data_IF_675101959753
#
_entry.id   IF_675101959753
#
_cell.length_a   1.000
_cell.length_b   1.000
_cell.length_c   1.000
_cell.angle_alpha   90.00
_cell.angle_beta   90.00
_cell.angle_gamma   90.00
#
_symmetry.space_group_name_H-M   'P 1'
#
loop_
_entity.id
_entity.type
_entity.pdbx_description
1 polymer ?
#
# COMPACT_ATOMS: atom_id res chain seq x y z
N UNK A 1 11.79 -10.18 47.65
CA UNK A 1 13.15 -10.40 47.49
C UNK A 1 13.46 -11.14 45.94
N UNK A 2 13.30 -10.07 45.47
CA UNK A 2 14.11 -10.54 44.18
C UNK A 2 15.53 -10.37 43.85
N UNK A 3 16.32 -10.96 43.58
CA UNK A 3 17.98 -10.84 43.17
C UNK A 3 18.06 -10.79 42.10
N UNK A 4 18.30 -9.75 41.55
CA UNK A 4 19.13 -9.09 39.61
C UNK A 4 20.43 -9.48 40.28
N UNK A 5 20.89 -10.51 39.20
CA UNK A 5 22.29 -11.22 38.63
C UNK A 5 22.56 -10.71 37.94
N UNK A 6 23.31 -9.03 37.57
CA UNK A 6 24.47 -9.09 36.70
C UNK A 6 25.39 -9.84 36.34
N UNK A 7 25.53 -10.40 35.01
CA UNK A 7 26.52 -10.79 34.70
C UNK A 7 27.76 -10.05 33.65
N UNK A 8 28.93 -9.61 33.90
CA UNK A 8 29.70 -9.22 33.40
C UNK A 8 30.38 -10.06 32.20
N UNK A 9 30.24 -9.09 30.93
CA UNK A 9 30.97 -10.33 29.62
C UNK A 9 32.07 -9.08 28.96
N UNK A 10 33.00 -9.59 29.14
CA UNK A 10 33.96 -8.75 28.34
C UNK A 10 34.62 -8.89 26.63
N UNK A 11 33.89 -7.58 26.22
CA UNK A 11 34.11 -8.16 24.91
C UNK A 11 35.11 -7.77 24.52
N UNK A 12 35.79 -9.38 23.40
CA UNK A 12 37.02 -8.87 22.43
C UNK A 12 36.37 -8.46 21.33
N UNK A 13 36.92 -7.14 20.96
CA UNK A 13 36.79 -5.96 19.84
C UNK A 13 36.27 -7.30 18.06
N UNK A 14 35.26 -7.33 18.16
CA UNK A 14 34.19 -7.59 16.35
C UNK A 14 33.03 -7.65 16.65
N UNK A 15 32.11 -6.94 15.90
CA UNK A 15 31.06 -6.93 15.37
C UNK A 15 29.77 -6.66 16.70
N UNK A 16 28.99 -5.54 16.92
CA UNK A 16 27.78 -5.68 17.62
C UNK A 16 27.10 -6.08 16.68
N UNK A 17 25.84 -6.49 16.24
CA UNK A 17 24.85 -6.73 16.17
C UNK A 17 23.97 -6.67 17.36
N UNK A 18 23.00 -5.72 17.85
CA UNK A 18 22.43 -5.61 18.76
C UNK A 18 20.78 -6.49 18.29
N UNK A 19 21.01 -7.46 19.03
CA UNK A 19 19.31 -8.26 18.57
C UNK A 19 18.27 -8.31 19.89
N UNK A 20 17.08 -7.35 19.16
CA UNK A 20 16.06 -7.25 20.35
C UNK A 20 15.07 -8.67 19.85
N UNK A 21 15.22 -9.76 21.36
CA UNK A 21 14.77 -11.08 20.95
C UNK A 21 13.42 -10.41 21.54
N UNK A 22 12.45 -10.81 20.57
CA UNK A 22 11.66 -10.81 20.68
C UNK A 22 10.70 -12.32 19.76
N UNK A 23 10.53 -13.04 20.42
CA UNK A 23 9.76 -14.32 19.10
C UNK A 23 10.11 -14.63 17.86
N UNK A 24 11.57 -14.83 18.06
CA UNK A 24 12.25 -15.36 16.84
C UNK A 24 11.81 -17.27 16.59
N UNK A 25 10.93 -16.98 15.60
CA UNK A 25 11.19 -18.22 14.12
C UNK A 25 10.87 -17.72 13.19
N UNK A 26 11.98 -17.47 12.43
CA UNK A 26 11.96 -17.16 11.12
C UNK A 26 13.05 -15.64 10.61
N UNK A 27 14.30 -16.04 11.16
CA UNK A 27 14.87 -14.18 10.90
C UNK A 27 16.23 -13.49 10.36
N UNK A 28 15.44 -14.26 8.69
CA UNK A 28 15.80 -13.88 7.61
C UNK A 28 15.22 -12.54 7.18
N UNK A 29 15.93 -11.25 7.41
CA UNK A 29 14.85 -10.35 6.85
C UNK A 29 15.24 -9.86 5.21
N UNK A 30 14.03 -10.38 4.73
CA UNK A 30 14.61 -10.00 3.01
C UNK A 30 14.29 -9.00 2.32
N UNK A 31 15.09 -8.68 1.58
CA UNK A 31 15.14 -7.33 0.47
C UNK A 31 13.98 -7.93 -0.89
N UNK A 32 12.99 -6.97 -0.58
CA UNK A 32 11.90 -7.39 -1.83
C UNK A 32 12.49 -6.47 -3.39
N UNK A 33 13.52 -5.71 -3.26
CA UNK A 33 13.40 -4.62 -4.45
C UNK A 33 13.96 -5.06 -5.33
N UNK A 34 14.36 -6.35 -5.31
CA UNK A 34 14.38 -7.59 -6.65
C UNK A 34 13.63 -8.44 -6.71
N UNK A 35 12.27 -8.85 -5.77
CA UNK A 35 10.96 -9.84 -5.79
C UNK A 35 10.01 -9.74 -7.07
N UNK A 36 9.61 -10.89 -7.70
CA UNK A 36 8.14 -10.94 -7.87
C UNK A 36 7.18 -10.62 -7.07
N UNK A 37 6.99 -9.56 -6.72
CA UNK A 37 5.52 -8.90 -6.01
C UNK A 37 4.47 -9.26 -6.71
N UNK A 38 3.34 -9.77 -6.17
CA UNK A 38 2.17 -9.41 -6.70
C UNK A 38 1.17 -8.27 -6.04
N UNK A 39 1.09 -8.29 -5.33
CA UNK A 39 0.56 -7.18 -4.27
C UNK A 39 0.82 -6.56 -3.35
N UNK A 40 0.54 -5.46 -2.84
CA UNK A 40 0.84 -4.72 -1.34
C UNK A 40 -0.01 -4.65 -0.69
N UNK A 41 -0.18 -4.47 0.53
CA UNK A 41 -1.30 -3.64 1.26
C UNK A 41 -0.64 -2.97 3.01
N UNK A 42 -1.50 -2.22 3.45
CA UNK A 42 -1.01 -1.62 4.92
C UNK A 42 -1.96 -2.11 5.57
N UNK A 43 -1.71 -2.46 6.69
CA UNK A 43 -2.46 -2.45 8.38
C UNK A 43 -2.38 -1.56 9.08
N UNK A 44 -2.97 -0.31 9.15
CA UNK A 44 -2.97 0.78 9.96
C UNK A 44 -1.64 1.32 9.59
N UNK A 45 -0.61 2.29 10.40
CA UNK A 45 -0.12 2.66 9.66
C UNK A 45 1.20 2.39 8.98
N UNK A 46 1.97 1.86 10.36
CA UNK A 46 3.54 0.92 10.02
C UNK A 46 3.46 -0.14 9.10
N UNK A 47 2.47 -1.31 9.77
CA UNK A 47 2.30 -2.65 9.14
C UNK A 47 1.83 -2.66 7.74
N UNK A 48 2.92 -3.25 6.64
CA UNK A 48 2.90 -3.87 5.66
C UNK A 48 3.07 -5.39 5.11
N UNK A 49 2.25 -5.59 4.38
CA UNK A 49 2.14 -7.08 3.72
C UNK A 49 2.57 -7.08 1.90
N UNK A 50 3.11 -7.66 1.81
CA UNK A 50 3.98 -8.19 0.10
C UNK A 50 3.25 -9.40 -0.03
N UNK A 51 2.56 -10.08 -0.66
CA UNK A 51 1.89 -11.29 -1.80
C UNK A 51 3.28 -12.09 -2.60
N UNK A 52 4.32 -12.36 -2.40
CA UNK A 52 5.46 -13.07 -3.78
C UNK A 52 4.71 -13.87 -4.39
N UNK A 53 4.80 -14.33 -5.87
CA UNK A 53 5.15 -15.33 -6.51
C UNK A 53 5.58 -15.43 -8.20
N UNK A 54 6.23 -16.51 -8.03
CA UNK A 54 7.23 -16.79 -9.49
C UNK A 54 8.36 -16.38 -9.51
N UNK A 55 8.79 -15.97 -8.58
CA UNK A 55 10.22 -14.93 -8.40
C UNK A 55 11.62 -16.20 -7.60
N UNK A 56 12.55 -15.21 -7.83
CA UNK A 56 13.66 -15.96 -7.08
C UNK A 56 13.71 -16.04 -5.47
N UNK A 57 12.64 -15.12 -4.94
CA UNK A 57 12.26 -15.13 -3.09
C UNK A 57 11.45 -16.66 -3.33
N UNK A 58 11.27 -16.93 -2.04
CA UNK A 58 9.87 -17.94 -1.72
C UNK A 58 8.54 -16.97 -1.92
N UNK A 59 8.26 -17.74 -2.69
CA UNK A 59 6.33 -17.34 -2.87
C UNK A 59 5.86 -17.66 -1.55
N UNK A 60 4.82 -16.41 -1.50
CA UNK A 60 3.93 -16.05 -0.26
C UNK A 60 4.00 -15.19 0.62
N UNK A 61 3.45 -14.38 1.94
CA UNK A 61 3.11 -13.73 2.70
C UNK A 61 4.32 -13.30 3.41
N UNK A 62 4.69 -11.88 2.99
CA UNK A 62 5.52 -10.80 3.73
C UNK A 62 4.83 -10.11 4.35
N UNK A 63 5.80 -10.01 5.54
CA UNK A 63 5.57 -8.57 6.46
C UNK A 63 6.47 -7.40 7.21
N UNK A 64 5.93 -6.48 6.59
CA UNK A 64 7.13 -5.70 7.07
C UNK A 64 6.77 -4.62 8.54
N UNK A 65 7.41 -4.03 9.38
CA UNK A 65 6.86 -3.59 10.59
C UNK A 65 7.60 -2.15 10.65
N UNK A 66 8.46 -1.70 9.61
CA UNK A 66 8.93 -0.48 9.39
C UNK A 66 8.80 -0.09 7.72
N UNK A 67 7.88 0.46 7.52
CA UNK A 67 7.62 1.10 6.72
C UNK A 67 8.18 -0.13 4.96
N UNK A 68 8.30 -1.13 4.74
CA UNK A 68 8.92 -1.62 3.86
C UNK A 68 10.30 -1.50 4.20
N UNK A 69 10.59 -1.16 4.56
CA UNK A 69 12.38 -1.12 4.61
C UNK A 69 12.78 -2.50 5.12
N UNK A 70 12.29 -3.44 5.89
CA UNK A 70 12.58 -4.86 5.93
C UNK A 70 11.53 -5.82 5.97
N UNK A 71 11.54 -7.07 5.34
CA UNK A 71 10.38 -7.42 4.85
C UNK A 71 11.09 -9.53 5.85
N UNK A 72 9.86 -10.03 6.70
CA UNK A 72 9.44 -10.88 7.08
C UNK A 72 9.16 -12.09 6.30
N UNK A 73 9.39 -13.37 5.79
CA UNK A 73 8.31 -14.34 5.91
C UNK A 73 7.69 -14.78 6.66
N UNK A 74 6.28 -14.63 5.96
CA UNK A 74 5.22 -15.20 7.58
C UNK A 74 4.22 -16.57 6.97
N UNK A 75 4.17 -17.01 5.69
CA UNK A 75 4.22 -17.97 5.11
C UNK A 75 3.57 -18.31 4.08
N UNK A 76 3.70 -19.53 3.48
CA UNK A 76 3.18 -19.79 2.34
C UNK A 76 2.35 -18.71 1.69
N UNK A 77 1.06 -18.39 2.51
CA UNK A 77 0.09 -17.93 1.85
C UNK A 77 -1.30 -18.41 1.48
N UNK A 78 -2.07 -18.54 1.56
CA UNK A 78 -3.88 -19.18 1.03
C UNK A 78 -3.23 -20.29 0.39
N UNK A 79 -3.89 -21.81 0.12
CA UNK A 79 -3.63 -21.97 -1.63
C UNK A 79 -4.04 -21.64 -2.50
N UNK A 80 -3.57 -22.23 -3.54
CA UNK A 80 -3.13 -21.26 -4.79
C UNK A 80 -2.86 -19.99 -5.41
N UNK A 81 -3.11 -19.50 -6.44
CA UNK A 81 -2.96 -18.33 -6.71
C UNK A 81 -3.03 -17.10 -6.27
N UNK A 82 -2.36 -16.04 -5.37
CA UNK A 82 -3.29 -14.54 -5.21
C UNK A 82 -2.82 -14.06 -6.01
N UNK A 83 -4.39 -13.55 -6.00
CA UNK A 83 -4.51 -12.16 -6.90
C UNK A 83 -5.02 -10.86 -6.60
N UNK A 84 -5.32 -10.69 -5.16
CA UNK A 84 -5.04 -9.34 -4.07
C UNK A 84 -5.21 -9.62 -3.08
N UNK A 85 -4.80 -8.63 -2.76
CA UNK A 85 -4.68 -8.62 -0.94
C UNK A 85 -5.39 -7.66 -0.27
N UNK A 86 -5.90 -7.67 0.64
CA UNK A 86 -6.68 -6.07 2.03
C UNK A 86 -6.26 -6.36 3.10
N UNK A 87 -5.20 -5.56 4.12
CA UNK A 87 -5.66 -5.82 5.31
C UNK A 87 -6.53 -5.16 6.33
N UNK A 88 -7.25 -5.64 7.06
CA UNK A 88 -8.57 -5.20 7.40
C UNK A 88 -8.10 -3.55 8.64
N UNK A 89 -8.52 -2.45 8.41
CA UNK A 89 -7.72 -1.24 8.94
C UNK A 89 -7.30 -1.01 10.24
N UNK A 90 -8.58 -1.83 11.09
CA UNK A 90 -8.65 -1.49 12.75
C UNK A 90 -8.39 -2.65 13.35
N UNK A 91 -7.81 -3.30 12.70
CA UNK A 91 -7.51 -5.18 12.88
C UNK A 91 -6.52 -5.97 12.52
N UNK A 92 -4.94 -5.37 12.71
CA UNK A 92 -4.02 -5.83 11.84
C UNK A 92 -3.76 -7.35 12.13
N UNK A 93 -4.21 -8.06 12.44
CA UNK A 93 -4.09 -9.27 12.52
C UNK A 93 -5.24 -10.22 11.71
N UNK A 94 -6.27 -9.29 11.10
CA UNK A 94 -6.93 -9.89 10.30
C UNK A 94 -6.07 -9.26 8.41
N UNK A 95 -6.52 -10.47 7.99
CA UNK A 95 -6.27 -10.02 6.47
C UNK A 95 -7.21 -10.78 5.29
N UNK A 96 -7.68 -10.22 4.07
CA UNK A 96 -7.87 -11.33 3.69
C UNK A 96 -7.21 -11.27 2.03
N UNK A 97 -7.66 -12.57 1.45
CA UNK A 97 -6.88 -12.83 0.20
C UNK A 97 -7.81 -13.13 -0.93
N UNK A 98 -7.82 -12.57 -2.19
CA UNK A 98 -8.61 -12.98 -3.44
C UNK A 98 -7.61 -14.07 -4.22
N UNK A 99 -7.49 -15.12 -4.77
CA UNK A 99 -6.89 -16.09 -5.57
C UNK A 99 -7.47 -16.52 -6.73
N UNK A 100 -7.22 -17.07 -7.84
CA UNK A 100 -7.39 -17.18 -9.24
C UNK A 100 -8.80 -18.44 -8.92
N UNK A 101 -9.75 -18.04 -10.09
CA UNK A 101 -10.68 -18.70 -10.31
C UNK A 101 -10.21 -20.32 -11.14
N UNK A 102 -11.40 -21.40 -11.05
CA UNK A 102 -11.20 -22.56 -11.42
C UNK A 102 -12.72 -23.43 -11.05
N UNK A 103 -12.60 -24.67 -10.96
CA UNK A 103 -14.06 -25.77 -10.83
C UNK A 103 -14.27 -25.54 -9.19
N UNK A 104 -15.43 -24.89 -9.24
CA UNK A 104 -16.29 -25.36 -8.16
C UNK A 104 -15.50 -26.28 -6.83
N UNK A 105 -15.47 -27.60 -7.46
CA UNK A 105 -14.92 -28.60 -6.74
C UNK A 105 -13.89 -28.70 -6.23
N UNK A 106 -12.32 -27.79 -6.61
CA UNK A 106 -11.46 -27.91 -5.94
C UNK A 106 -10.71 -26.64 -5.73
N UNK A 107 -11.61 -25.48 -6.16
CA UNK A 107 -11.40 -23.83 -6.14
C UNK A 107 -12.27 -23.01 -4.84
N UNK A 108 -11.38 -22.61 -4.44
CA UNK A 108 -11.87 -21.25 -3.19
C UNK A 108 -10.95 -20.28 -4.02
N UNK A 109 -11.82 -19.08 -3.99
CA UNK A 109 -11.19 -17.93 -4.22
C UNK A 109 -11.29 -16.55 -3.44
N UNK A 110 -11.34 -16.89 -2.16
CA UNK A 110 -11.28 -16.16 -1.36
C UNK A 110 -10.90 -16.50 0.42
N UNK A 111 -10.38 -15.54 0.83
CA UNK A 111 -9.59 -16.55 2.22
C UNK A 111 -9.45 -15.15 3.28
N UNK A 112 -9.64 -15.43 4.48
CA UNK A 112 -9.26 -15.02 6.17
C UNK A 112 -7.91 -15.17 6.65
N UNK A 113 -7.19 -14.20 6.69
CA UNK A 113 -6.23 -14.89 8.20
C UNK A 113 -6.84 -13.76 9.50
N UNK A 114 -6.94 -15.03 10.45
CA UNK A 114 -6.46 -13.76 12.13
C UNK A 114 -5.87 -13.76 12.36
N UNK A 115 -4.08 -14.56 12.39
CA UNK A 115 -3.17 -13.87 12.72
C UNK A 115 -2.00 -13.19 12.07
N UNK A 116 -2.78 -12.24 11.60
CA UNK A 116 -1.37 -11.41 10.51
C UNK A 116 -0.76 -12.46 9.42
N UNK A 117 -1.73 -13.11 8.35
CA UNK A 117 -1.34 -14.04 7.70
C UNK A 117 -0.33 -14.88 7.96
N UNK A 118 0.06 -15.53 8.88
CA UNK A 118 -0.23 -16.96 9.43
C UNK A 118 -0.20 -17.99 9.12
N UNK A 119 -1.60 -18.09 9.31
CA UNK A 119 -2.30 -19.26 8.78
C UNK A 119 -3.88 -18.61 7.93
N UNK A 120 -4.22 -19.31 7.08
CA UNK A 120 -5.47 -18.45 6.04
C UNK A 120 -6.86 -19.74 6.10
N UNK A 121 -7.78 -19.08 6.21
CA UNK A 121 -9.04 -20.03 6.52
C UNK A 121 -9.63 -19.50 4.89
N UNK A 122 -10.34 -20.56 4.40
CA UNK A 122 -11.23 -20.35 3.14
C UNK A 122 -12.68 -19.88 3.72
N UNK A 123 -13.01 -18.50 3.33
CA UNK A 123 -14.11 -17.94 3.50
C UNK A 123 -14.98 -18.86 2.32
N UNK A 124 -16.14 -19.92 2.81
CA UNK A 124 -17.13 -20.52 2.44
C UNK A 124 -18.10 -19.72 2.07
N UNK A 125 -18.10 -19.05 1.13
CA UNK A 125 -19.01 -18.75 -0.09
C UNK A 125 -19.18 -19.28 -1.34
N UNK A 126 -20.38 -19.68 -1.46
CA UNK A 126 -21.37 -19.97 -2.80
C UNK A 126 -21.47 -18.71 -3.18
N UNK A 127 -20.68 -17.73 -4.04
CA UNK A 127 -20.48 -16.99 -4.81
C UNK A 127 -21.54 -17.77 -5.94
N UNK A 128 -22.77 -16.73 -6.46
CA UNK A 128 -23.58 -17.51 -7.44
C UNK A 128 -22.50 -18.55 -8.41
N UNK A 129 -22.30 -19.27 -8.34
CA UNK A 129 -21.52 -20.52 -9.29
C UNK A 129 -21.85 -19.57 -10.60
N UNK A 130 -20.93 -19.52 -11.55
CA UNK A 130 -21.24 -19.58 -13.00
C UNK A 130 -21.67 -20.42 -13.74
N UNK A 131 -22.32 -20.47 -14.35
CA UNK A 131 -23.97 -21.61 -14.81
C UNK A 131 -22.71 -22.77 -15.22
N UNK A 132 -21.78 -22.69 -15.84
CA UNK A 132 -20.63 -23.54 -16.05
C UNK A 132 -19.99 -24.64 -14.80
N UNK A 133 -20.49 -24.14 -13.81
CA UNK A 133 -19.38 -24.72 -12.32
C UNK A 133 -18.17 -24.07 -12.24
N UNK A 134 -17.99 -23.02 -12.65
CA UNK A 134 -16.83 -22.11 -12.42
C UNK A 134 -16.77 -21.07 -11.48
N UNK A 135 -15.77 -21.27 -10.26
CA UNK A 135 -15.64 -20.07 -9.12
C UNK A 135 -14.96 -19.04 -10.00
N UNK A 136 -15.38 -17.77 -9.75
CA UNK A 136 -14.35 -16.46 -10.29
C UNK A 136 -13.05 -16.56 -9.91
N UNK A 137 -12.17 -15.85 -10.38
CA UNK A 137 -11.13 -15.43 -9.92
C UNK A 137 -11.53 -14.29 -9.07
N UNK A 138 -11.24 -13.93 -8.01
CA UNK A 138 -10.98 -12.63 -7.23
C UNK A 138 -10.20 -11.86 -7.85
N UNK A 139 -10.46 -10.66 -8.43
CA UNK A 139 -9.47 -9.42 -9.44
C UNK A 139 -8.96 -8.01 -8.60
N UNK A 140 -9.97 -7.90 -7.31
CA UNK A 140 -9.72 -6.63 -6.30
C UNK A 140 -10.77 -6.71 -5.54
N UNK A 141 -9.81 -6.38 -3.85
CA UNK A 141 -10.62 -6.24 -2.41
C UNK A 141 -10.25 -4.91 -1.62
N UNK A 142 -11.62 -4.41 -1.57
CA UNK A 142 -11.72 -3.28 -0.72
C UNK A 142 -12.73 -3.56 0.24
N UNK A 143 -11.51 -2.63 1.76
CA UNK A 143 -12.22 -2.45 2.84
C UNK A 143 -13.37 -1.07 2.98
N UNK A 144 -14.13 -0.76 3.57
CA UNK A 144 -14.75 0.90 4.02
C UNK A 144 -14.16 1.17 5.05
N UNK A 145 -12.92 1.53 5.51
CA UNK A 145 -12.31 2.26 6.36
C UNK A 145 -12.93 2.87 7.86
N UNK A 146 -14.67 3.44 7.22
CA UNK A 146 -15.14 3.48 8.28
C UNK A 146 -15.80 2.58 8.37
N UNK A 147 -16.69 1.52 8.03
CA UNK A 147 -17.28 0.30 7.92
C UNK A 147 -16.43 -0.80 7.87
N UNK A 148 -15.64 -0.92 8.86
CA UNK A 148 -14.74 -1.86 8.39
C UNK A 148 -15.17 -3.21 8.35
N UNK A 149 -17.00 -3.59 9.04
CA UNK A 149 -16.70 -4.79 8.59
C UNK A 149 -17.68 -4.91 7.09
N UNK A 150 -17.37 -4.54 5.83
CA UNK A 150 -17.76 -4.45 5.27
C UNK A 150 -16.68 -4.40 3.50
N UNK A 151 -16.52 -5.78 3.22
CA UNK A 151 -15.50 -6.41 2.46
C UNK A 151 -16.30 -6.53 1.06
N UNK A 152 -15.50 -5.32 0.28
CA UNK A 152 -16.23 -5.61 -1.10
C UNK A 152 -15.56 -6.35 -2.09
N UNK A 153 -15.81 -7.50 -2.74
CA UNK A 153 -15.06 -8.12 -3.98
C UNK A 153 -15.43 -8.12 -5.09
N UNK A 154 -14.18 -7.58 -6.11
CA UNK A 154 -14.23 -7.46 -7.70
C UNK A 154 -14.10 -8.97 -7.96
N UNK A 155 -14.32 -9.21 -9.24
CA UNK A 155 -14.47 -10.62 -9.57
C UNK A 155 -14.69 -10.77 -11.24
N UNK A 156 -13.32 -11.53 -11.82
CA UNK A 156 -13.56 -11.87 -13.25
C UNK A 156 -14.34 -12.69 -13.97
N UNK A 157 -15.44 -11.83 -14.25
CA UNK A 157 -16.51 -12.18 -15.00
C UNK A 157 -17.66 -12.60 -14.25
N UNK A 158 -17.99 -11.70 -13.21
CA UNK A 158 -19.40 -12.54 -12.39
C UNK A 158 -19.61 -11.13 -11.84
N UNK A 159 -19.58 -10.23 -11.80
CA UNK A 159 -19.56 -8.67 -11.75
C UNK A 159 -18.75 -8.39 -9.84
N UNK A 160 -19.63 -7.62 -8.83
CA UNK A 160 -19.15 -7.38 -7.89
C UNK A 160 -19.85 -7.57 -6.44
N UNK A 161 -19.38 -7.89 -5.28
CA UNK A 161 -19.92 -8.24 -4.11
C UNK A 161 -19.83 -7.94 -2.66
N UNK A 162 -20.77 -7.55 -1.95
CA UNK A 162 -20.27 -7.17 -1.12
C UNK A 162 -20.95 -8.21 0.26
N UNK A 163 -19.94 -8.19 1.60
CA UNK A 163 -19.66 -9.32 2.53
C UNK A 163 -19.58 -8.40 3.57
N UNK A 164 -21.21 -8.70 4.97
CA UNK A 164 -20.82 -8.17 5.81
C UNK A 164 -19.87 -9.27 6.56
N UNK A 165 -18.63 -8.89 7.24
CA UNK A 165 -17.32 -9.76 7.96
C UNK A 165 -18.05 -9.50 9.57
N UNK A 166 -17.87 -9.97 10.39
CA UNK A 166 -18.38 -10.06 11.76
C UNK A 166 -19.69 -9.71 11.51
N UNK A 167 -21.30 -10.37 10.79
CA UNK A 167 -22.32 -10.39 11.12
C UNK A 167 -22.83 -10.62 12.46
N UNK A 168 -22.20 -11.87 13.19
CA UNK A 168 -22.66 -12.42 13.93
C UNK A 168 -21.19 -12.77 15.15
N UNK A 169 -20.49 -11.57 15.03
CA UNK A 169 -19.43 -11.61 16.00
C UNK A 169 -18.36 -12.11 15.70
N UNK A 170 -18.49 -13.43 14.85
CA UNK A 170 -17.37 -14.29 14.26
C UNK A 170 -17.36 -14.41 13.02
N UNK A 171 -18.86 -14.14 12.14
CA UNK A 171 -18.90 -14.80 11.21
C UNK A 171 -18.71 -14.25 9.79
N UNK A 172 -19.33 -14.32 8.12
CA UNK A 172 -19.25 -13.27 7.15
C UNK A 172 -20.79 -13.98 6.73
N UNK A 173 -20.87 -12.83 5.91
CA UNK A 173 -22.04 -13.11 4.88
C UNK A 173 -22.39 -12.34 3.90
N UNK A 174 -22.86 -13.23 2.81
CA UNK A 174 -23.06 -11.74 1.29
C UNK A 174 -24.54 -11.57 1.69
N UNK A 175 -24.38 -9.99 1.83
CA UNK A 175 -25.52 -9.27 2.14
C UNK A 175 -25.66 -8.57 0.96
N UNK A 176 -25.10 -8.27 -0.02
CA UNK A 176 -25.18 -7.77 -1.66
C UNK A 176 -24.57 -7.49 -2.29
N UNK A 177 -24.51 -6.88 -3.73
CA UNK A 177 -23.88 -7.46 -4.83
C UNK A 177 -24.75 -7.12 -6.14
N UNK A 178 -23.97 -7.48 -7.55
CA UNK A 178 -24.47 -7.85 -8.36
C UNK A 178 -23.97 -8.49 -9.00
N UNK A 179 -24.26 -9.66 -9.61
CA UNK A 179 -23.80 -10.73 -10.32
C UNK A 179 -24.11 -10.37 -12.31
N UNK A 180 -23.76 -10.80 -12.83
CA UNK A 180 -24.01 -10.40 -14.20
C UNK A 180 -22.66 -11.19 -15.05
N UNK A 181 -22.98 -11.92 -15.89
CA UNK A 181 -22.12 -12.84 -16.63
C UNK A 181 -21.31 -12.15 -17.37
N UNK A 182 -20.23 -12.16 -17.43
CA UNK A 182 -19.02 -11.81 -18.40
C UNK A 182 -19.09 -10.39 -17.96
N UNK A 183 -19.10 -9.97 -16.93
CA UNK A 183 -18.23 -8.78 -16.26
C UNK A 183 -17.00 -8.87 -15.16
N UNK A 184 -16.22 -8.30 -15.74
CA UNK A 184 -14.91 -8.47 -15.87
C UNK A 184 -14.54 -6.74 -14.68
N UNK A 185 -14.34 -7.06 -13.50
CA UNK A 185 -14.11 -6.01 -12.74
C UNK A 185 -12.39 -5.91 -12.82
N UNK A 186 -12.06 -4.63 -12.94
CA UNK A 186 -10.50 -4.21 -13.27
C UNK A 186 -10.43 -3.39 -11.56
N UNK A 187 -10.86 -2.68 -11.21
CA UNK A 187 -10.54 -2.35 -9.72
C UNK A 187 -11.60 -1.91 -8.97
N UNK A 188 -12.12 -2.25 -7.57
CA UNK A 188 -12.82 -1.66 -6.33
C UNK A 188 -12.29 -0.64 -5.54
N UNK A 189 -12.52 0.46 -5.04
CA UNK A 189 -12.52 1.73 -4.65
C UNK A 189 -13.67 2.20 -3.74
N UNK A 190 -13.13 2.01 -2.55
CA UNK A 190 -14.79 2.66 -0.99
C UNK A 190 -14.10 4.56 -1.33
N UNK A 191 -14.85 5.56 -1.56
CA UNK A 191 -14.90 6.33 -1.12
C UNK A 191 -15.73 7.13 -0.25
N UNK A 192 -15.97 8.43 0.22
CA UNK A 192 -16.56 8.99 1.19
C UNK A 192 -18.05 8.42 1.08
N UNK A 193 -18.60 8.11 2.25
CA UNK A 193 -20.10 8.26 2.46
C UNK A 193 -20.65 6.70 2.28
N UNK A 194 -19.59 5.64 2.33
CA UNK A 194 -20.00 4.39 1.43
C UNK A 194 -20.20 4.85 0.15
N UNK A 195 -19.46 4.78 -0.62
CA UNK A 195 -19.38 4.80 -1.94
C UNK A 195 -18.50 4.07 -1.99
N UNK A 196 -18.74 2.94 -3.31
CA UNK A 196 -17.89 2.21 -4.17
C UNK A 196 -17.88 2.45 -5.49
N UNK A 197 -16.78 2.51 -6.36
CA UNK A 197 -16.77 2.49 -7.28
C UNK A 197 -16.04 1.34 -7.87
N UNK A 198 -16.74 1.21 -9.09
CA UNK A 198 -16.52 -0.05 -9.55
C UNK A 198 -16.14 -0.23 -11.25
N UNK A 199 -14.70 -0.54 -11.50
CA UNK A 199 -14.01 -0.37 -12.86
C UNK A 199 -14.33 -1.12 -13.38
N UNK A 200 -15.13 -1.47 -14.43
CA UNK A 200 -15.43 -2.99 -15.21
C UNK A 200 -14.79 -2.63 -16.86
N UNK A 201 -14.79 -3.43 -17.82
CA UNK A 201 -14.59 -3.88 -18.69
C UNK A 201 -15.86 -2.85 -19.86
N UNK A 202 -17.09 -2.79 -18.98
CA UNK A 202 -18.58 -1.89 -19.68
C UNK A 202 -18.57 -0.40 -19.15
N UNK A 203 -17.12 -0.17 -17.94
CA UNK A 203 -17.49 1.01 -17.73
C UNK A 203 -17.34 1.51 -16.12
N UNK A 204 -17.18 2.62 -15.73
CA UNK A 204 -17.33 2.85 -14.46
C UNK A 204 -18.80 2.99 -13.65
N UNK A 205 -18.96 2.27 -12.50
CA UNK A 205 -19.96 2.47 -11.83
C UNK A 205 -19.82 2.65 -10.27
N UNK A 206 -20.70 3.80 -9.58
CA UNK A 206 -21.05 3.99 -8.47
C UNK A 206 -22.11 3.41 -7.42
N UNK A 207 -22.07 3.09 -6.62
CA UNK A 207 -22.86 2.40 -5.71
C UNK A 207 -22.92 3.24 -3.99
N UNK A 208 -23.66 3.35 -3.11
CA UNK A 208 -24.10 3.54 -2.14
C UNK A 208 -24.49 2.49 -1.22
N UNK A 209 -24.82 1.48 -1.57
CA UNK A 209 -25.80 0.45 -1.35
C UNK A 209 -25.41 -1.04 -1.41
N UNK A 210 -24.34 -0.51 -2.70
CA UNK A 210 -23.99 -2.02 -3.41
C UNK A 210 -25.08 -2.92 -4.03
N UNK A 211 -26.01 -2.21 -4.49
CA UNK A 211 -27.81 -3.26 -4.93
C UNK A 211 -27.83 -2.27 -6.14
N UNK A 212 -27.72 -0.98 -5.63
CA UNK A 212 -28.47 -0.51 -7.48
C UNK A 212 -26.68 0.44 -7.66
N UNK A 213 -26.54 0.35 -8.93
CA UNK A 213 -25.58 0.76 -9.81
C UNK A 213 -25.77 1.51 -11.04
N UNK A 214 -25.06 3.01 -10.53
CA UNK A 214 -25.17 3.81 -11.82
C UNK A 214 -23.84 4.35 -12.18
N UNK A 215 -24.21 4.02 -13.66
CA UNK A 215 -22.79 4.56 -14.87
C UNK A 215 -22.10 5.94 -14.83
N UNK A 216 -21.28 6.21 -14.55
CA UNK A 216 -20.60 7.29 -14.44
C UNK A 216 -20.26 7.31 -15.79
N UNK A 217 -19.85 9.16 -16.41
CA UNK A 217 -19.63 9.28 -17.77
C UNK A 217 -17.94 9.24 -18.03
N UNK A 218 -17.33 8.61 -17.53
CA UNK A 218 -15.86 8.86 -17.73
C UNK A 218 -15.14 8.56 -19.22
N UNK A 219 -14.70 9.59 -19.51
CA UNK A 219 -14.63 9.84 -20.79
C UNK A 219 -13.41 8.52 -21.32
N UNK A 220 -12.64 8.40 -20.44
CA UNK A 220 -11.68 6.94 -20.88
C UNK A 220 -12.13 6.41 -21.79
N UNK A 221 -11.05 6.08 -22.81
CA UNK A 221 -11.85 4.74 -23.72
C UNK A 221 -11.73 3.68 -23.31
N UNK A 222 -10.29 3.99 -22.48
CA UNK A 222 -9.52 2.08 -22.09
C UNK A 222 -8.93 2.33 -20.70
N UNK A 223 -9.97 2.53 -20.25
CA UNK A 223 -9.63 2.56 -18.51
C UNK A 223 -9.02 1.38 -17.87
N UNK A 224 -7.73 1.27 -16.59
CA UNK A 224 -6.85 0.65 -16.35
C UNK A 224 -6.95 0.89 -15.07
N UNK A 225 -7.54 1.87 -13.97
CA UNK A 225 -7.26 2.00 -12.87
C UNK A 225 -8.03 3.28 -12.32
N UNK A 226 -8.43 3.12 -10.88
CA UNK A 226 -8.92 4.28 -10.22
C UNK A 226 -8.62 4.47 -9.42
N UNK A 227 -8.74 5.18 -8.52
CA UNK A 227 -8.41 5.67 -7.12
C UNK A 227 -9.24 6.78 -6.86
N UNK A 228 -9.28 6.58 -5.28
CA UNK A 228 -10.48 8.06 -4.60
C UNK A 228 -9.96 8.62 -3.34
N UNK A 229 -10.34 9.89 -2.67
CA UNK A 229 -10.03 10.67 -1.96
C UNK A 229 -11.12 11.52 -1.73
N UNK A 230 -11.96 11.33 -0.20
CA UNK A 230 -13.37 12.11 -0.56
C UNK A 230 -14.38 11.75 -1.18
N UNK A 231 -14.33 13.05 -2.30
CA UNK A 231 -15.30 13.09 -3.18
C UNK A 231 -14.54 13.09 -4.48
N UNK A 232 -13.25 12.94 -4.54
CA UNK A 232 -12.52 12.86 -5.95
C UNK A 232 -12.60 11.65 -6.16
N UNK A 233 -11.87 11.68 -7.75
CA UNK A 233 -12.29 10.79 -7.90
C UNK A 233 -11.01 10.67 -9.39
N UNK A 234 -9.87 9.79 -9.90
CA UNK A 234 -8.98 9.84 -10.35
C UNK A 234 -9.24 8.64 -11.14
N UNK A 235 -9.10 8.35 -12.47
CA UNK A 235 -9.26 7.40 -13.58
C UNK A 235 -7.68 7.60 -14.36
N UNK A 236 -7.22 6.43 -14.77
CA UNK A 236 -5.79 6.43 -15.91
C UNK A 236 -6.81 5.51 -16.88
N UNK A 237 -5.91 6.31 -18.14
CA UNK A 237 -6.20 4.55 -19.17
C UNK A 237 -4.76 4.31 -19.90
N UNK A 238 -5.09 3.41 -20.63
CA UNK A 238 -3.99 2.86 -21.52
C UNK A 238 -3.54 3.70 -22.32
N UNK A 239 -3.46 4.97 -22.51
CA UNK A 239 -3.26 6.25 -23.75
C UNK A 239 -2.36 6.83 -22.61
N UNK A 240 -2.34 6.72 -21.66
CA UNK A 240 -1.24 7.73 -20.52
C UNK A 240 -2.47 8.61 -19.83
N UNK A 241 -3.87 9.23 -20.02
CA UNK A 241 -4.29 10.00 -19.87
C UNK A 241 -4.57 10.30 -18.42
N UNK A 242 -5.15 11.02 -17.95
CA UNK A 242 -6.14 10.67 -16.72
C UNK A 242 -6.84 12.02 -15.93
N UNK A 243 -7.91 11.20 -16.02
CA UNK A 243 -9.42 12.22 -15.87
C UNK A 243 -9.47 12.05 -14.28
N UNK A 244 -9.77 13.40 -14.13
CA UNK A 244 -9.73 13.95 -12.78
C UNK A 244 -11.33 14.59 -12.58
N UNK A 245 -12.24 13.88 -11.58
CA UNK A 245 -13.55 14.40 -10.91
C UNK A 245 -13.45 14.74 -9.28
N UNK A 246 -14.00 16.24 -9.19
CA UNK A 246 -14.15 16.87 -7.39
C UNK A 246 -15.47 16.10 -7.09
N UNK A 247 -16.38 15.73 -7.72
CA UNK A 247 -17.86 15.68 -7.56
C UNK A 247 -18.24 13.97 -7.78
N UNK A 248 -17.02 13.69 -7.27
CA UNK A 248 -18.15 12.18 -7.33
C UNK A 248 -18.25 11.41 -8.68
N UNK A 249 -18.00 11.73 -9.64
CA UNK A 249 -17.32 11.48 -11.12
C UNK A 249 -18.78 11.56 -11.98
N UNK A 250 -19.15 12.85 -11.66
CA UNK A 250 -20.48 13.28 -12.38
C UNK A 250 -20.00 14.11 -13.64
N UNK A 251 -18.50 14.85 -13.18
CA UNK A 251 -17.90 15.57 -14.34
C UNK A 251 -16.63 15.47 -14.63
N UNK A 252 -15.83 15.12 -15.05
CA UNK A 252 -14.71 14.93 -15.93
C UNK A 252 -13.48 15.87 -16.08
N UNK A 253 -12.88 16.15 -16.02
CA UNK A 253 -11.59 17.02 -16.39
C UNK A 253 -10.35 15.78 -16.86
N UNK A 254 -9.58 15.82 -17.80
CA UNK A 254 -8.73 15.38 -18.47
C UNK A 254 -7.22 16.28 -17.44
N UNK A 255 -6.72 15.78 -16.48
CA UNK A 255 -5.27 16.64 -16.01
C UNK A 255 -3.90 15.98 -16.43
N UNK A 256 -4.01 15.20 -16.97
CA UNK A 256 -2.97 14.31 -17.67
C UNK A 256 -2.66 13.67 -18.52
N UNK A 257 -1.50 13.45 -19.42
CA UNK A 257 -1.30 12.33 -20.41
C UNK A 257 -0.32 13.00 -21.41
N UNK A 258 0.17 13.94 -21.34
CA UNK A 258 0.99 15.32 -21.79
C UNK A 258 2.58 14.47 -21.46
N UNK A 259 3.05 13.37 -21.01
CA UNK A 259 4.16 12.96 -20.60
C UNK A 259 5.43 13.32 -21.26
N UNK A 260 6.40 13.41 -20.73
CA UNK A 260 7.61 13.91 -21.95
C UNK A 260 8.20 12.48 -22.35
N UNK A 261 7.66 12.59 -24.10
CA UNK A 261 7.85 11.14 -24.26
C UNK A 261 8.99 11.35 -25.12
N UNK A 262 10.15 10.38 -25.49
CA UNK A 262 10.54 9.73 -26.74
C UNK A 262 10.53 9.46 -28.11
N UNK A 263 10.65 10.29 -29.01
CA UNK A 263 10.62 9.92 -30.09
C UNK A 263 10.03 8.32 -30.80
N UNK A 264 9.28 8.67 -30.96
CA UNK A 264 8.56 6.89 -31.41
C UNK A 264 8.16 5.62 -30.57
N UNK A 265 8.06 6.36 -29.15
CA UNK A 265 7.22 5.66 -28.42
C UNK A 265 6.26 6.44 -27.18
N UNK A 266 5.12 5.60 -27.47
CA UNK A 266 3.60 6.00 -26.69
C UNK A 266 3.82 5.90 -24.97
N UNK A 267 3.57 6.54 -24.04
CA UNK A 267 3.87 6.71 -22.73
C UNK A 267 2.30 6.00 -22.35
N UNK A 268 1.79 4.83 -21.36
CA UNK A 268 0.81 4.36 -20.76
C UNK A 268 0.62 4.48 -19.63
N UNK A 269 -0.22 5.11 -18.81
CA UNK A 269 -0.19 4.70 -17.29
C UNK A 269 -0.07 3.20 -17.33
N UNK A 270 0.09 2.76 -15.88
CA UNK A 270 0.42 1.73 -15.55
C UNK A 270 -0.73 1.54 -14.40
N UNK A 271 -0.28 2.33 -13.59
CA UNK A 271 -0.88 2.39 -12.09
C UNK A 271 -1.11 3.46 -11.49
N UNK A 272 -1.93 4.04 -10.51
CA UNK A 272 -2.76 5.24 -9.78
C UNK A 272 -2.99 4.76 -8.26
N UNK A 273 -2.64 5.96 -7.92
CA UNK A 273 -2.76 5.92 -6.44
C UNK A 273 -3.29 7.64 -6.30
N UNK A 274 -3.65 7.27 -5.11
CA UNK A 274 -4.52 8.98 -4.44
C UNK A 274 -4.42 8.50 -2.67
N UNK A 275 -3.31 9.75 -2.43
CA UNK A 275 -3.98 10.03 -0.95
C UNK A 275 -4.79 9.77 -0.22
N UNK A 276 -5.24 9.03 0.57
CA UNK A 276 -6.63 9.05 1.48
C UNK A 276 -7.15 10.00 1.83
N UNK A 277 -5.71 10.96 2.57
CA UNK A 277 -5.89 12.37 3.87
C UNK A 277 -6.04 13.31 2.84
N UNK A 278 -5.65 13.39 1.18
CA UNK A 278 -4.96 14.70 0.70
C UNK A 278 -5.31 14.11 -0.52
N UNK A 279 -6.67 14.66 -0.99
CA UNK A 279 -7.29 14.78 -2.49
C UNK A 279 -6.21 14.86 -3.64
N UNK A 280 -5.76 16.23 -3.45
CA UNK A 280 -4.84 16.86 -3.87
C UNK A 280 -3.72 16.19 -4.74
N UNK A 281 -3.30 15.16 -3.67
CA UNK A 281 -1.87 14.66 -3.80
C UNK A 281 -2.13 12.87 -4.74
N UNK A 282 -1.69 12.85 -5.76
CA UNK A 282 -1.97 11.71 -6.75
C UNK A 282 -0.58 11.33 -7.09
N UNK A 283 -0.48 10.00 -7.85
CA UNK A 283 0.51 9.47 -8.24
C UNK A 283 0.42 8.56 -8.97
N UNK A 284 1.14 8.81 -10.07
CA UNK A 284 0.84 7.76 -11.18
C UNK A 284 1.81 7.10 -11.70
N UNK A 285 2.27 5.90 -11.92
CA UNK A 285 3.20 5.39 -13.07
C UNK A 285 3.19 4.92 -14.83
N UNK A 286 3.98 5.44 -15.30
CA UNK A 286 3.85 4.94 -17.13
C UNK A 286 4.79 4.41 -17.44
N UNK A 287 4.83 3.69 -18.40
CA UNK A 287 5.68 2.73 -19.17
C UNK A 287 5.73 3.36 -20.75
N UNK A 288 6.84 2.68 -21.74
CA UNK A 288 6.86 2.71 -22.91
C UNK A 288 5.70 1.36 -23.39
N UNK A 289 5.19 1.74 -24.49
CA UNK A 289 4.72 0.88 -25.15
C UNK A 289 5.81 0.53 -26.44
N UNK A 290 6.42 -0.25 -26.52
CA UNK A 290 7.65 -0.34 -27.89
C UNK A 290 7.05 -2.11 -28.25
N UNK A 291 6.78 -1.85 -29.33
CA UNK A 291 6.38 -3.29 -30.32
C UNK A 291 5.27 -3.99 -29.68
N UNK A 292 4.63 -3.49 -28.65
CA UNK A 292 3.22 -4.44 -28.13
C UNK A 292 3.78 -4.99 -26.59
N UNK A 293 4.94 -4.49 -26.19
CA UNK A 293 5.77 -4.53 -25.08
C UNK A 293 5.51 -3.44 -24.32
N UNK A 294 5.55 -3.28 -22.80
CA UNK A 294 5.74 -2.54 -21.95
C UNK A 294 7.21 -2.32 -21.18
N UNK A 295 7.82 -1.68 -21.26
CA UNK A 295 9.13 -1.32 -20.62
C UNK A 295 9.61 0.29 -19.83
N UNK A 296 10.20 -0.45 -18.65
CA UNK A 296 10.93 0.89 -18.04
C UNK A 296 9.55 2.15 -17.73
N UNK A 297 9.86 3.23 -17.61
CA UNK A 297 9.13 4.61 -17.64
C UNK A 297 9.45 5.29 -16.41
N UNK A 298 8.31 6.25 -15.71
CA UNK A 298 8.78 6.84 -14.84
C UNK A 298 7.26 6.76 -13.94
N UNK A 299 7.84 7.29 -12.68
CA UNK A 299 6.96 7.29 -11.62
C UNK A 299 6.38 9.35 -11.51
N UNK A 300 5.17 9.61 -11.25
CA UNK A 300 4.50 11.08 -11.35
C UNK A 300 4.03 11.40 -10.04
N UNK A 301 4.23 12.60 -9.43
CA UNK A 301 3.32 12.98 -8.57
C UNK A 301 2.40 14.36 -8.87
N UNK A 302 1.76 14.58 -8.03
CA UNK A 302 0.88 16.03 -8.14
C UNK A 302 -0.01 15.93 -6.85
N UNK A 303 0.23 17.35 -6.22
CA UNK A 303 0.04 18.07 -5.02
C UNK A 303 -1.32 19.24 -5.32
N UNK A 304 -1.58 19.06 -6.56
CA UNK A 304 -2.42 20.50 -7.25
C UNK A 304 -3.89 19.41 -8.14
N UNK A 305 -3.99 18.68 -7.41
CA UNK A 305 -5.34 17.46 -8.21
C UNK A 305 -4.87 17.11 -9.84
N UNK A 306 -3.46 17.42 -10.25
CA UNK A 306 -3.12 17.21 -11.69
C UNK A 306 -3.00 18.37 -11.90
N UNK A 307 -3.34 19.21 -11.54
CA UNK A 307 -2.96 20.71 -12.70
C UNK A 307 -1.01 20.68 -13.23
N UNK A 308 -0.57 20.21 -12.27
CA UNK A 308 1.25 19.69 -12.58
C UNK A 308 1.49 18.38 -12.10
N UNK A 309 2.31 17.78 -12.63
CA UNK A 309 2.92 16.51 -12.58
C UNK A 309 4.61 16.65 -12.61
N UNK A 310 5.14 16.33 -11.37
CA UNK A 310 6.92 16.48 -10.82
C UNK A 310 6.84 14.99 -11.29
N UNK A 311 8.19 14.73 -11.85
CA UNK A 311 9.02 13.58 -12.21
C UNK A 311 9.68 13.09 -10.80
N UNK A 312 9.06 12.06 -9.72
CA UNK A 312 9.58 11.43 -8.98
C UNK A 312 10.81 10.69 -9.63
N UNK A 313 10.71 9.69 -10.00
CA UNK A 313 11.93 8.88 -10.35
C UNK A 313 11.36 7.91 -11.63
N UNK A 314 12.62 7.37 -12.09
CA UNK A 314 12.18 6.27 -13.04
C UNK A 314 11.56 5.03 -12.45
N UNK A 315 10.68 4.34 -13.01
CA UNK A 315 10.02 3.62 -13.18
C UNK A 315 11.19 2.10 -12.61
N UNK A 316 11.21 1.09 -11.82
CA UNK A 316 11.85 -0.22 -11.62
C UNK A 316 10.38 -0.95 -12.29
N UNK A 317 10.99 -1.34 -13.49
CA UNK A 317 10.39 -1.78 -14.42
C UNK A 317 9.47 -1.44 -14.90
N UNK A 318 7.81 -2.33 -15.14
CA UNK A 318 6.45 -1.46 -15.43
C UNK A 318 6.16 -1.92 -13.98
N UNK A 319 5.61 -0.70 -13.03
CA UNK A 319 4.84 -0.81 -12.36
C UNK A 319 3.72 -1.08 -12.17
N UNK A 320 3.08 -2.21 -12.07
CA UNK A 320 1.96 -3.17 -11.83
C UNK A 320 0.73 -2.45 -10.93
N UNK A 321 1.24 -2.01 -9.74
CA UNK A 321 0.70 -1.18 -8.60
C UNK A 321 1.38 -0.28 -7.62
N UNK A 322 0.10 0.68 -7.69
CA UNK A 322 0.90 1.77 -6.51
C UNK A 322 0.36 1.81 -5.46
N UNK A 323 1.08 2.18 -4.28
CA UNK A 323 0.21 2.40 -2.64
C UNK A 323 1.00 3.28 -2.22
N UNK A 324 0.61 4.14 -1.92
CA UNK A 324 0.49 5.62 -0.69
C UNK A 324 0.63 5.39 0.49
N UNK A 325 1.58 5.32 1.33
CA UNK A 325 1.57 5.51 2.70
C UNK A 325 3.07 6.41 3.82
N UNK A 326 1.95 6.77 4.17
CA UNK A 326 3.01 8.08 5.16
C UNK A 326 3.86 8.65 4.31
N UNK A 327 3.42 9.23 3.11
CA UNK A 327 4.21 9.96 2.17
C UNK A 327 5.37 9.55 1.53
N UNK A 328 5.35 7.77 1.61
CA UNK A 328 6.00 6.95 0.95
C UNK A 328 5.21 6.80 -0.03
N UNK A 329 5.88 6.70 -1.48
CA UNK A 329 5.24 5.88 -2.45
C UNK A 329 5.88 4.51 -2.80
N UNK A 330 4.98 3.26 -2.65
CA UNK A 330 5.54 2.06 -3.09
C UNK A 330 5.16 1.79 -4.47
N UNK A 331 6.29 1.51 -5.41
CA UNK A 331 5.60 0.61 -6.50
C UNK A 331 5.84 -0.79 -6.63
N UNK A 332 4.73 -1.38 -7.19
CA UNK A 332 5.13 -2.76 -7.20
C UNK A 332 5.22 -3.37 -8.44
N UNK A 333 6.12 -4.43 -9.05
CA UNK A 333 6.37 -4.81 -10.16
C UNK A 333 6.68 -6.03 -10.23
N UNK A 334 6.68 -6.77 -11.42
CA UNK A 334 7.41 -7.80 -11.82
C UNK A 334 8.90 -8.00 -11.15
N UNK A 335 9.80 -7.02 -11.01
CA UNK A 335 11.11 -6.48 -10.73
C UNK A 335 11.03 -6.15 -9.66
N UNK A 336 10.19 -5.95 -8.74
CA UNK A 336 10.16 -5.60 -7.48
C UNK A 336 9.49 -4.66 -6.40
N UNK A 337 9.69 -4.64 -5.56
CA UNK A 337 9.07 -4.11 -4.27
C UNK A 337 10.01 -2.28 -3.96
N UNK A 338 9.40 -1.49 -4.51
CA UNK A 338 10.76 -0.30 -4.50
C UNK A 338 9.97 0.57 -3.86
N UNK A 339 10.11 1.51 -2.60
CA UNK A 339 9.68 2.84 -2.04
C UNK A 339 10.56 4.27 -3.43
N UNK A 340 9.59 4.99 -3.47
CA UNK A 340 10.18 6.23 -3.69
C UNK A 340 9.98 7.32 -2.90
N UNK A 341 10.87 8.17 -3.30
CA UNK A 341 10.58 8.89 -2.06
C UNK A 341 11.30 8.79 -0.57
N UNK A 342 11.95 8.22 0.03
CA UNK A 342 12.68 8.11 1.41
C UNK A 342 12.27 9.64 1.94
N UNK A 343 11.71 10.18 2.51
CA UNK A 343 11.75 11.49 3.24
C UNK A 343 13.39 12.06 3.39
N UNK A 344 13.77 12.93 2.32
CA UNK A 344 14.86 13.35 2.56
C UNK A 344 15.38 13.82 3.67
N UNK A 345 16.10 13.03 4.61
CA UNK A 345 16.68 13.32 6.33
C UNK A 345 17.40 15.00 5.41
N UNK A 346 17.09 15.82 5.49
CA UNK A 346 17.18 17.63 5.75
C UNK A 346 18.58 17.60 5.38
N UNK A 347 19.31 17.39 4.09
CA UNK A 347 20.64 17.54 3.98
C UNK A 347 21.16 19.07 4.84
N UNK A 348 22.02 18.69 5.85
CA UNK A 348 22.50 19.17 6.96
C UNK A 348 23.47 19.63 6.00
N UNK A 349 23.91 19.40 5.04
CA UNK A 349 25.50 19.18 4.43
C UNK A 349 25.72 20.78 3.59
N UNK A 350 24.56 21.35 2.70
CA UNK A 350 24.81 22.65 2.22
C UNK A 350 24.31 24.07 2.32
N UNK A 351 23.92 23.75 3.59
CA UNK A 351 23.61 25.14 4.22
C UNK A 351 24.37 26.27 4.93
N UNK A 352 25.22 25.90 5.04
CA UNK A 352 27.06 26.38 6.07
C UNK A 352 27.51 26.93 5.85
N UNK A 353 27.33 27.15 3.99
CA UNK A 353 28.48 27.82 3.43
C UNK A 353 28.55 29.28 3.44
N UNK A 354 27.50 29.88 3.95
CA UNK A 354 27.47 31.50 3.20
C UNK A 354 27.06 32.70 4.32
N UNK A 355 26.83 32.34 5.16
CA UNK A 355 27.02 33.23 6.60
C UNK A 355 27.71 33.54 7.05
N UNK A 356 29.04 34.51 6.57
CA UNK A 356 30.14 34.85 7.80
C UNK A 356 29.77 35.94 8.57
N UNK A 357 28.89 35.37 9.85
CA UNK A 357 28.39 36.53 10.71
C UNK A 357 28.58 35.86 11.96
N UNK A 358 29.29 36.39 13.78
CA UNK A 358 29.12 35.90 14.34
C UNK A 358 27.84 36.18 14.86
N UNK A 359 27.04 35.42 15.31
CA UNK A 359 25.88 34.99 16.09
C UNK A 359 26.04 34.39 17.67
N UNK A 360 26.41 35.14 18.43
CA UNK A 360 26.22 34.32 20.15
C UNK A 360 24.97 33.97 20.35
N UNK A 361 24.37 32.94 20.40
CA UNK A 361 23.64 32.35 21.15
C UNK A 361 23.59 31.80 22.18
N UNK A 362 22.52 31.72 23.05
CA UNK A 362 22.48 31.88 24.52
C UNK A 362 21.19 30.40 24.89
N UNK A 363 21.62 29.00 24.92
CA UNK A 363 20.57 28.29 25.70
C UNK A 363 19.59 27.91 24.91
N UNK A 364 20.24 26.86 23.84
CA UNK A 364 19.26 25.49 23.85
C UNK A 364 19.71 24.99 22.20
N UNK A 365 20.88 24.72 22.06
CA UNK A 365 21.41 23.78 21.52
C UNK A 365 22.22 22.66 21.79
N UNK A 366 22.09 21.64 21.62
CA UNK A 366 22.77 20.44 21.40
C UNK A 366 23.91 20.63 20.39
N UNK A 367 25.24 20.66 21.32
CA UNK A 367 26.41 20.43 20.34
C UNK A 367 26.82 18.92 20.32
N UNK A 368 26.93 18.24 19.18
CA UNK A 368 27.42 17.12 19.22
C UNK A 368 28.67 17.48 18.73
N UNK A 369 29.81 16.96 19.67
CA UNK A 369 31.39 17.26 19.30
C UNK A 369 31.94 16.02 18.75
N UNK A 370 32.52 15.13 17.61
CA UNK A 370 32.98 14.46 17.05
C UNK A 370 34.48 14.19 18.16
N UNK A 371 34.43 13.86 18.33
CA UNK A 371 36.22 13.63 19.17
C UNK A 371 36.96 12.25 18.33
N UNK A 372 37.72 12.27 17.73
CA UNK A 372 38.24 11.57 16.93
C UNK A 372 39.38 10.78 18.05
N UNK A 373 39.21 9.60 17.96
CA UNK A 373 40.08 8.66 19.20
C UNK A 373 40.41 8.71 20.40
N UNK A 374 39.56 8.11 21.32
CA UNK A 374 40.35 7.66 22.32
C UNK A 374 39.60 8.16 23.53
N UNK A 375 38.56 7.99 24.03
CA UNK A 375 38.65 7.73 25.74
C UNK A 375 36.99 7.41 25.90
N UNK A 376 36.76 6.44 27.39
CA UNK A 376 35.35 5.97 27.01
C UNK A 376 34.66 7.56 28.02
N UNK A 377 33.58 7.25 27.71
CA UNK A 377 32.17 8.13 28.48
C UNK A 377 30.42 7.48 28.51
N UNK A 378 30.40 6.24 29.23
CA UNK A 378 28.72 6.12 29.14
C UNK A 378 28.01 7.42 30.02
N UNK A 379 26.90 7.00 28.56
CA UNK A 379 25.46 8.42 29.53
C UNK A 379 24.17 7.46 29.48
N UNK A 380 24.11 7.87 30.65
CA UNK A 380 22.98 7.22 31.41
C UNK A 380 21.66 7.83 31.20
N UNK A 381 20.62 8.12 30.74
CA UNK A 381 19.65 8.82 31.02
C UNK A 381 18.69 8.18 32.25
N UNK A 382 18.10 8.94 32.94
CA UNK A 382 17.07 8.56 33.71
C UNK A 382 16.39 9.81 33.92
N UNK A 383 15.22 9.48 34.05
CA UNK A 383 13.73 10.64 34.30
C UNK A 383 14.14 11.55 35.29
N UNK A 384 14.04 12.48 36.03
CA UNK A 384 14.02 13.67 36.97
C UNK A 384 13.11 14.96 36.62
N UNK A 385 11.81 14.42 37.56
CA UNK A 385 10.70 15.93 37.43
C UNK A 385 11.27 16.17 38.33
N UNK A 386 10.84 17.48 38.58
CA UNK A 386 11.85 19.09 39.14
C UNK A 386 10.48 19.42 39.98
N UNK A 387 10.31 19.19 41.13
CA UNK A 387 9.25 19.89 42.57
C UNK A 387 9.70 21.58 42.57
N UNK A 388 8.86 22.41 42.26
CA UNK A 388 8.96 23.59 42.49
C UNK A 388 9.10 23.85 43.83
N UNK A 389 10.08 25.03 44.03
CA UNK A 389 10.65 25.67 44.75
C UNK A 389 10.53 27.12 45.35
N UNK A 390 9.61 27.83 45.77
CA UNK A 390 9.11 29.29 45.54
C UNK A 390 10.43 30.30 46.50
N UNK A 391 10.55 31.95 45.72
CA UNK A 391 11.87 33.05 46.14
C UNK A 391 11.36 32.55 47.98
N UNK A 392 12.75 33.19 48.32
CA UNK A 392 12.70 34.42 48.59
C UNK A 392 13.89 35.24 48.54
N UNK A 393 13.67 36.52 48.31
CA UNK A 393 15.15 38.08 48.66
C UNK A 393 16.08 37.83 49.69
N UNK A 394 17.17 38.83 49.16
CA UNK A 394 17.70 39.59 49.62
C UNK A 394 18.90 39.88 48.85
#
# INVERSE_FOLDING_TARGET
MVRSVLFLVTLIVGTTAVMLMGETSGLALADLSNASVKTVTVAGDHVMYAALQGGPQTDGIYRSHDNGLTWQYISSGPDGVLTALVAHPVNPATLFAGTEGGPVTTTNNLWRSYDSGKSWHKLFISLPAHPDGVVPAVTTLAIDDTQPHKLFIGTAGSGVYLFDIDADGHGYRLVGGVSAPQMHVKDLVVGERNRVYALTNEGLFVSGDVEAWHALPLPAERPIDIATSDNAIYAADDSGAVYYSSNGGQDWTQIGGNWPAVSEAKLQATALTVDKENQNHAVISTAYAIGGQLIGGSVYETYNAGSEWVKVAEANGVVDELLLNNDIIYGVSHTGLKPYLLPIEADTGSFLTNLGLPLHLNHSQVLIIFLTSGLAGIILFGRLDWVRLLQTAA
#
